data_IF_038341664582
#
_entry.id   IF_038341664582
#
_cell.length_a   1.000
_cell.length_b   1.000
_cell.length_c   1.000
_cell.angle_alpha   90.00
_cell.angle_beta   90.00
_cell.angle_gamma   90.00
#
_symmetry.space_group_name_H-M   'P 1'
#
loop_
_entity.id
_entity.type
_entity.pdbx_description
1 polymer ?
#
# COMPACT_ATOMS: atom_id res chain seq x y z
N UNK A 1 19.51 -27.91 22.21
CA UNK A 1 19.03 -27.21 21.00
C UNK A 1 17.76 -27.32 20.06
N UNK A 2 16.39 -26.76 20.64
CA UNK A 2 15.42 -27.52 19.66
C UNK A 2 15.75 -26.77 18.55
N UNK A 3 15.91 -27.58 17.74
CA UNK A 3 15.10 -27.60 16.10
C UNK A 3 13.91 -26.98 16.43
N UNK A 4 13.82 -25.22 15.19
CA UNK A 4 12.21 -24.96 14.74
C UNK A 4 12.07 -25.87 13.60
N UNK A 5 11.35 -26.99 14.18
CA UNK A 5 10.13 -27.23 13.30
C UNK A 5 9.15 -26.03 12.83
N UNK A 6 9.97 -25.66 11.49
CA UNK A 6 8.66 -24.64 11.16
C UNK A 6 8.00 -25.70 10.45
N UNK A 7 6.79 -25.82 10.21
CA UNK A 7 5.53 -26.35 9.24
C UNK A 7 6.03 -26.38 7.76
N UNK A 8 6.29 -27.36 7.50
CA UNK A 8 6.19 -28.08 5.67
C UNK A 8 5.78 -26.53 4.60
N UNK A 9 7.29 -26.24 4.44
CA UNK A 9 7.72 -25.48 3.66
C UNK A 9 7.17 -25.20 1.89
N UNK A 10 6.64 -26.66 2.06
CA UNK A 10 6.02 -27.24 0.37
C UNK A 10 4.65 -26.87 0.58
N UNK A 11 3.99 -26.78 2.03
CA UNK A 11 2.42 -26.40 1.70
C UNK A 11 2.20 -24.91 1.70
N UNK A 12 3.43 -23.95 1.83
CA UNK A 12 3.06 -22.53 1.71
C UNK A 12 2.70 -21.75 0.51
N UNK A 13 2.87 -22.45 -0.26
CA UNK A 13 1.95 -21.83 -1.65
C UNK A 13 1.59 -23.27 -2.47
N UNK A 14 0.18 -24.15 -1.69
CA UNK A 14 -0.12 -25.16 -2.50
C UNK A 14 -1.14 -24.05 -3.90
N UNK A 15 -1.22 -22.99 -4.44
CA UNK A 15 -1.62 -22.31 -5.02
C UNK A 15 -0.99 -22.09 -6.56
N UNK A 16 -0.97 -22.64 -7.97
CA UNK A 16 -0.88 -22.45 -9.12
C UNK A 16 -0.66 -20.76 -9.15
N UNK A 17 0.49 -20.44 -9.24
CA UNK A 17 0.93 -19.15 -9.74
C UNK A 17 0.38 -18.94 -11.03
N UNK A 18 -0.73 -17.60 -11.01
CA UNK A 18 -1.10 -17.16 -12.72
C UNK A 18 -0.12 -15.82 -12.61
N UNK A 19 -0.15 -15.43 -13.79
CA UNK A 19 -0.01 -13.38 -14.13
C UNK A 19 -0.89 -12.71 -13.37
N UNK A 20 -0.37 -11.75 -12.66
CA UNK A 20 -1.40 -10.98 -12.07
C UNK A 20 -1.34 -9.84 -12.49
N UNK A 21 -0.62 -9.53 -14.26
CA UNK A 21 -0.37 -8.24 -14.81
C UNK A 21 0.38 -8.44 -16.14
N UNK A 22 -0.32 -8.03 -17.33
CA UNK A 22 0.48 -8.07 -18.70
C UNK A 22 2.13 -8.18 -18.82
N UNK A 23 2.84 -8.61 -19.51
CA UNK A 23 4.06 -8.65 -19.62
C UNK A 23 4.78 -7.40 -19.78
N UNK A 24 5.94 -6.75 -19.18
CA UNK A 24 6.10 -5.91 -19.05
C UNK A 24 5.55 -4.79 -18.64
N UNK A 25 4.46 -4.95 -17.53
CA UNK A 25 3.80 -3.95 -16.72
C UNK A 25 4.07 -4.43 -15.29
N UNK A 26 3.99 -3.65 -14.48
CA UNK A 26 4.44 -3.21 -12.84
C UNK A 26 2.72 -3.28 -12.00
N UNK A 27 2.23 -4.08 -11.07
CA UNK A 27 1.29 -3.70 -10.62
C UNK A 27 1.83 -3.24 -9.37
N UNK A 28 0.71 -1.92 -8.78
CA UNK A 28 0.83 -1.31 -7.54
C UNK A 28 -0.88 -1.45 -6.99
N UNK A 29 -0.50 -2.15 -5.54
CA UNK A 29 -1.82 -2.42 -4.83
C UNK A 29 -1.31 -0.82 -3.60
N UNK A 30 -3.02 -0.11 -3.51
CA UNK A 30 -3.21 0.43 -2.62
C UNK A 30 -4.72 0.95 -2.56
N UNK A 31 -4.85 1.18 -1.37
CA UNK A 31 -6.48 1.45 -0.14
C UNK A 31 -7.24 -0.18 -1.16
N UNK A 32 -6.65 -1.06 -1.49
CA UNK A 32 -7.43 -2.13 -2.06
C UNK A 32 -7.91 -2.51 -3.31
N UNK A 33 -7.05 -1.18 -4.23
CA UNK A 33 -7.27 -1.42 -5.58
C UNK A 33 -5.99 -1.42 -5.71
N UNK A 34 -6.38 -2.29 -7.10
CA UNK A 34 -5.24 -2.63 -7.70
C UNK A 34 -4.84 -1.73 -9.30
N UNK A 35 -4.11 -1.39 -9.38
CA UNK A 35 -3.52 -0.55 -10.55
C UNK A 35 -2.24 -0.69 -11.16
N UNK A 36 -2.62 -1.37 -12.30
CA UNK A 36 -1.43 -1.55 -13.28
C UNK A 36 -0.75 -0.76 -13.98
N UNK A 37 0.29 -0.42 -14.23
CA UNK A 37 1.10 0.71 -14.76
C UNK A 37 2.00 -0.29 -15.97
N UNK A 38 1.68 0.26 -17.64
CA UNK A 38 2.35 -0.49 -18.47
C UNK A 38 3.47 -0.42 -18.98
N UNK A 39 4.14 1.05 -17.62
CA UNK A 39 5.51 1.52 -18.47
C UNK A 39 5.78 1.89 -16.89
N UNK A 40 7.29 1.46 -16.88
CA UNK A 40 7.87 1.76 -15.36
C UNK A 40 9.60 1.97 -15.94
N UNK A 41 10.29 2.48 -15.15
CA UNK A 41 11.73 2.86 -15.21
C UNK A 41 12.25 1.06 -14.55
N UNK A 42 13.44 0.45 -15.20
CA UNK A 42 13.52 -0.80 -14.88
C UNK A 42 14.88 -0.24 -13.44
N UNK A 43 14.82 -1.18 -12.26
CA UNK A 43 15.86 -0.72 -11.10
C UNK A 43 15.03 -1.35 -9.83
N UNK A 44 15.60 -1.21 -8.66
CA UNK A 44 14.77 -1.97 -7.43
C UNK A 44 13.81 -0.81 -7.02
N UNK A 45 13.99 0.83 -7.27
CA UNK A 45 12.82 1.39 -6.76
C UNK A 45 11.44 0.96 -8.32
N UNK A 46 10.67 1.95 -7.30
CA UNK A 46 9.20 1.93 -8.55
C UNK A 46 9.57 3.30 -9.03
N UNK A 47 10.16 3.19 -9.90
CA UNK A 47 10.09 4.58 -11.30
C UNK A 47 8.87 4.28 -12.10
N UNK A 48 7.64 5.78 -11.98
CA UNK A 48 6.55 5.70 -12.46
C UNK A 48 6.73 7.01 -13.47
N UNK A 49 5.72 7.10 -14.41
CA UNK A 49 5.58 8.40 -15.12
C UNK A 49 4.61 9.44 -13.57
N UNK A 50 5.05 10.77 -14.13
CA UNK A 50 4.50 11.34 -12.68
C UNK A 50 2.76 11.39 -12.95
N UNK A 51 2.71 11.61 -14.22
CA UNK A 51 0.98 10.95 -14.20
C UNK A 51 0.19 10.49 -13.98
N UNK A 52 0.90 9.09 -13.58
CA UNK A 52 0.56 8.13 -12.80
C UNK A 52 0.04 8.45 -11.49
N UNK A 53 1.02 8.95 -10.59
CA UNK A 53 0.45 9.26 -9.39
C UNK A 53 -1.05 9.59 -9.16
N UNK A 54 -1.43 9.94 -9.93
CA UNK A 54 -3.43 10.88 -10.03
C UNK A 54 -4.02 9.51 -9.74
N UNK A 55 -3.64 8.28 -10.79
CA UNK A 55 -4.45 7.34 -10.92
C UNK A 55 -4.05 6.22 -9.51
N UNK A 56 -2.75 6.68 -9.29
CA UNK A 56 -2.10 5.25 -8.29
C UNK A 56 -2.66 5.77 -6.38
N UNK A 57 -2.32 6.99 -5.90
CA UNK A 57 -3.08 7.79 -5.13
C UNK A 57 -3.76 9.09 -5.21
N UNK A 58 -3.94 9.13 -5.71
CA UNK A 58 -4.78 10.86 -5.93
C UNK A 58 -3.53 12.00 -5.92
N UNK A 59 -2.29 11.58 -5.76
CA UNK A 59 -1.17 13.28 -6.03
C UNK A 59 -0.95 13.32 -7.04
N UNK A 60 -0.81 15.22 -7.42
CA UNK A 60 -0.63 15.68 -8.81
C UNK A 60 0.71 15.76 -8.83
N UNK A 61 2.01 15.99 -9.51
CA UNK A 61 2.73 16.94 -9.55
C UNK A 61 2.83 18.44 -10.24
N UNK A 62 2.94 18.93 -9.33
CA UNK A 62 3.06 20.75 -9.62
C UNK A 62 4.37 21.20 -9.48
N UNK A 63 4.37 22.71 -10.22
CA UNK A 63 5.63 23.58 -9.71
C UNK A 63 5.51 23.66 -8.45
N UNK A 64 4.98 23.83 -7.50
CA UNK A 64 4.75 23.76 -5.79
C UNK A 64 5.44 22.71 -5.43
N UNK A 65 5.07 21.58 -6.06
CA UNK A 65 5.30 20.08 -5.07
C UNK A 65 4.39 19.36 -5.52
N UNK A 66 4.35 17.77 -5.01
CA UNK A 66 3.81 16.83 -5.62
C UNK A 66 2.20 17.45 -4.24
N UNK A 67 1.12 17.15 -4.94
CA UNK A 67 -0.11 17.82 -4.41
C UNK A 67 -1.59 16.98 -4.10
N UNK A 68 -1.99 16.67 -2.43
CA UNK A 68 -3.56 16.08 -3.21
C UNK A 68 -4.43 17.04 -2.28
N UNK A 69 -5.35 17.37 -3.12
CA UNK A 69 -6.61 18.80 -2.70
C UNK A 69 -5.46 20.06 -2.02
N UNK A 70 -5.63 20.28 -0.80
CA UNK A 70 -4.76 21.52 -0.49
C UNK A 70 -3.80 21.29 0.55
N UNK A 71 -2.78 19.76 0.51
CA UNK A 71 -1.70 19.33 0.70
C UNK A 71 -1.08 19.09 -0.43
N UNK A 72 0.17 19.74 -0.14
CA UNK A 72 1.44 19.99 -1.00
C UNK A 72 2.55 19.53 -0.14
N UNK A 73 3.36 18.74 -1.26
CA UNK A 73 4.41 18.65 -0.28
C UNK A 73 5.65 18.81 -1.49
N UNK A 74 6.21 19.53 -0.67
CA UNK A 74 7.90 20.05 -2.05
C UNK A 74 8.27 19.36 -2.89
N UNK A 75 8.91 19.58 -4.13
CA UNK A 75 9.23 18.62 -5.05
C UNK A 75 10.63 18.36 -4.90
N UNK A 76 11.73 17.55 -4.54
CA UNK A 76 13.03 17.88 -4.28
C UNK A 76 13.63 16.61 -5.61
N UNK A 77 14.64 17.55 -5.83
CA UNK A 77 15.41 16.57 -7.23
C UNK A 77 15.81 15.46 -7.10
N UNK A 78 15.73 14.63 -5.49
CA UNK A 78 15.72 13.51 -5.14
C UNK A 78 14.48 12.31 -5.95
N UNK A 79 13.25 13.09 -6.11
CA UNK A 79 11.68 12.28 -6.80
C UNK A 79 11.98 12.21 -8.11
N UNK A 80 12.74 12.82 -8.84
CA UNK A 80 12.72 12.85 -10.31
C UNK A 80 14.07 12.74 -10.36
N UNK A 81 13.89 11.29 -11.41
CA UNK A 81 15.30 10.44 -11.84
C UNK A 81 14.99 10.65 -13.60
N UNK A 82 16.07 11.03 -14.29
CA UNK A 82 16.44 10.88 -15.36
C UNK A 82 17.10 9.47 -15.72
N UNK A 83 16.50 8.78 -16.78
CA UNK A 83 16.91 7.57 -17.05
C UNK A 83 15.84 7.07 -18.59
N UNK A 84 16.98 6.83 -19.39
CA UNK A 84 17.07 6.34 -20.72
C UNK A 84 16.12 7.89 -21.84
N UNK A 85 16.72 8.44 -21.52
CA UNK A 85 16.16 10.14 -21.85
C UNK A 85 14.69 10.98 -21.56
N UNK A 86 13.95 10.18 -20.53
CA UNK A 86 13.21 9.91 -20.02
C UNK A 86 13.15 10.65 -18.62
N UNK A 87 12.46 11.66 -18.37
CA UNK A 87 12.14 12.18 -16.88
C UNK A 87 10.87 10.67 -15.71
N UNK A 88 11.83 10.09 -14.79
CA UNK A 88 10.54 9.22 -14.13
C UNK A 88 10.22 9.98 -12.50
N UNK A 89 9.09 9.77 -12.29
CA UNK A 89 8.81 9.58 -10.68
C UNK A 89 9.26 8.41 -9.45
N UNK A 90 10.18 8.94 -8.83
CA UNK A 90 10.23 7.90 -7.69
C UNK A 90 9.35 7.83 -6.73
N UNK A 91 8.69 6.27 -6.90
CA UNK A 91 7.29 6.51 -5.89
C UNK A 91 7.69 5.50 -4.83
N UNK A 92 8.72 5.14 -4.82
CA UNK A 92 9.39 4.48 -3.63
C UNK A 92 10.11 5.18 -2.81
N UNK A 93 10.84 6.38 -2.93
CA UNK A 93 11.48 7.69 -2.59
C UNK A 93 10.54 8.91 -2.13
N UNK A 94 8.92 8.85 -2.48
CA UNK A 94 8.43 9.63 -2.09
C UNK A 94 7.81 8.77 -0.98
N UNK A 95 6.99 7.66 -1.12
CA UNK A 95 6.72 6.97 0.00
C UNK A 95 7.54 7.19 1.02
N UNK A 96 8.60 6.91 1.09
CA UNK A 96 9.57 6.75 2.37
C UNK A 96 9.58 8.46 2.81
N UNK A 97 9.88 9.17 1.75
CA UNK A 97 9.64 11.26 2.11
C UNK A 97 8.71 11.05 3.38
N UNK A 98 7.07 10.19 2.76
CA UNK A 98 6.61 10.02 3.44
C UNK A 98 6.01 9.57 4.48
N UNK A 99 6.99 8.92 5.06
CA UNK A 99 7.00 7.39 5.82
C UNK A 99 6.05 6.12 5.64
N UNK A 100 5.49 6.56 4.95
CA UNK A 100 4.59 5.31 4.16
C UNK A 100 5.36 4.41 3.90
N UNK A 101 4.54 3.46 4.68
CA UNK A 101 4.58 1.93 4.44
C UNK A 101 4.68 1.04 3.24
N UNK A 102 5.47 0.55 2.87
CA UNK A 102 5.02 -0.51 1.44
C UNK A 102 6.02 -1.49 1.79
N UNK A 103 5.54 -2.58 0.70
CA UNK A 103 6.44 -4.15 0.65
C UNK A 103 6.44 -4.15 -1.21
N UNK A 104 7.88 -4.70 -1.51
CA UNK A 104 7.99 -4.79 -3.03
C UNK A 104 8.23 -6.56 -3.01
N UNK A 105 7.54 -6.88 -4.08
CA UNK A 105 7.81 -8.54 -4.48
C UNK A 105 8.38 -7.82 -5.83
N UNK A 106 9.73 -8.03 -6.11
CA UNK A 106 10.74 -7.52 -7.55
C UNK A 106 10.24 -8.83 -8.20
N UNK A 107 10.19 -10.04 -7.82
CA UNK A 107 10.13 -11.02 -8.83
C UNK A 107 8.68 -11.31 -9.51
N UNK A 108 7.73 -10.83 -8.66
CA UNK A 108 6.48 -10.38 -9.19
C UNK A 108 5.91 -9.42 -9.88
N UNK A 109 6.87 -8.50 -9.67
CA UNK A 109 6.63 -7.01 -10.09
C UNK A 109 5.39 -6.46 -9.87
N UNK A 110 5.21 -6.15 -8.02
CA UNK A 110 4.00 -5.85 -6.76
C UNK A 110 4.92 -5.32 -6.50
N UNK A 111 4.27 -3.99 -5.95
CA UNK A 111 4.28 -3.18 -4.83
C UNK A 111 3.12 -2.81 -3.86
N UNK A 112 2.91 -2.94 -2.94
CA UNK A 112 1.69 -2.83 -2.18
C UNK A 112 2.16 -1.28 -1.35
N UNK A 113 1.32 -0.51 -1.53
CA UNK A 113 1.60 0.77 -0.51
C UNK A 113 0.36 1.12 0.67
N UNK A 114 0.88 1.02 1.91
CA UNK A 114 -0.28 1.60 3.19
C UNK A 114 -0.50 2.37 2.55
N UNK A 115 -1.94 2.97 3.54
CA UNK A 115 -2.30 4.35 3.58
C UNK A 115 -1.59 5.24 3.93
N UNK A 116 -1.29 6.55 3.26
CA UNK A 116 -0.58 7.82 3.15
C UNK A 116 -0.30 8.53 4.58
N UNK A 117 0.21 8.30 5.79
CA UNK A 117 0.00 8.70 6.79
C UNK A 117 -0.42 10.54 6.81
N UNK A 118 -0.25 11.36 6.15
CA UNK A 118 -0.36 12.60 5.78
C UNK A 118 -1.97 12.40 5.80
N UNK A 119 -2.51 11.45 5.11
CA UNK A 119 -4.11 11.58 4.57
C UNK A 119 -4.63 10.51 6.12
N UNK A 120 -4.05 10.01 6.67
CA UNK A 120 -4.70 9.63 7.89
C UNK A 120 -5.54 10.70 9.13
N UNK A 121 -5.23 12.03 9.08
CA UNK A 121 -5.43 13.02 9.83
C UNK A 121 -7.13 13.11 10.02
N UNK A 122 -7.83 12.59 8.41
CA UNK A 122 -8.97 12.61 8.93
C UNK A 122 -9.74 11.37 10.09
N UNK A 123 -9.38 10.02 9.67
CA UNK A 123 -9.57 9.29 10.58
C UNK A 123 -9.28 9.05 11.59
N UNK A 124 -8.02 10.06 12.16
CA UNK A 124 -7.70 10.50 13.64
C UNK A 124 -8.54 11.44 14.55
N UNK A 125 -9.09 12.44 13.39
CA UNK A 125 -9.69 13.46 13.70
C UNK A 125 -11.67 13.31 14.31
N UNK A 126 -12.31 12.31 13.47
CA UNK A 126 -13.40 11.64 13.23
C UNK A 126 -13.61 10.67 14.37
N UNK A 127 -12.28 10.06 14.94
CA UNK A 127 -12.25 8.80 16.11
C UNK A 127 -13.50 8.30 15.76
N UNK A 128 -14.37 7.68 14.96
CA UNK A 128 -15.16 7.19 14.76
C UNK A 128 -14.78 5.49 14.15
N UNK A 129 -15.36 4.78 15.20
CA UNK A 129 -14.86 2.70 14.30
C UNK A 129 -15.62 2.77 13.21
N UNK A 130 -15.12 2.29 12.43
CA UNK A 130 -15.99 1.70 11.15
C UNK A 130 -16.99 0.84 11.67
N UNK A 131 -18.14 0.77 11.33
CA UNK A 131 -19.33 -0.14 10.98
C UNK A 131 -18.93 -1.60 10.26
N UNK A 132 -18.76 -2.80 11.89
CA UNK A 132 -17.85 -3.82 10.95
C UNK A 132 -18.55 -4.80 11.60
N UNK A 133 -18.97 -5.80 10.41
CA UNK A 133 -19.34 -7.21 11.13
C UNK A 133 -18.92 -8.59 11.16
N UNK A 134 -18.47 -8.82 12.93
CA UNK A 134 -17.40 -10.15 13.08
C UNK A 134 -18.16 -11.20 12.94
N UNK A 135 -18.24 -12.12 12.56
CA UNK A 135 -18.68 -14.03 13.06
C UNK A 135 -17.53 -13.93 14.59
N UNK A 136 -18.23 -14.40 15.42
CA UNK A 136 -17.85 -15.00 16.72
C UNK A 136 -17.63 -16.19 16.71
N UNK A 137 -17.12 -16.77 17.86
CA UNK A 137 -16.89 -18.44 17.73
C UNK A 137 -17.61 -19.27 17.76
N UNK A 138 -18.63 -19.11 17.81
CA UNK A 138 -19.99 -19.56 17.76
C UNK A 138 -20.99 -19.35 16.43
N UNK A 139 -20.27 -18.93 15.59
CA UNK A 139 -21.04 -18.51 14.43
C UNK A 139 -22.35 -17.45 14.70
N UNK A 140 -22.03 -16.66 15.76
CA UNK A 140 -23.08 -15.53 15.76
C UNK A 140 -22.64 -14.70 14.71
N UNK A 141 -23.32 -13.39 14.51
CA UNK A 141 -22.95 -12.37 14.25
C UNK A 141 -22.78 -11.17 14.98
N UNK A 142 -21.63 -10.45 15.17
CA UNK A 142 -21.10 -9.58 16.11
C UNK A 142 -20.92 -8.25 15.52
N UNK A 143 -22.01 -7.15 15.63
CA UNK A 143 -21.41 -5.35 15.13
C UNK A 143 -20.83 -5.23 15.94
N UNK A 144 -19.33 -4.46 15.75
CA UNK A 144 -18.61 -3.36 16.49
C UNK A 144 -19.55 -2.23 17.14
N UNK A 145 -20.51 -1.65 16.05
CA UNK A 145 -21.53 -0.56 16.68
C UNK A 145 -22.23 -1.12 17.98
N UNK A 146 -21.85 -2.29 18.41
CA UNK A 146 -22.98 -2.44 19.53
C UNK A 146 -22.11 -2.40 20.63
N UNK A 147 -20.97 -1.83 21.14
CA UNK A 147 -20.33 -1.47 21.61
C UNK A 147 -20.21 0.35 21.69
N UNK A 148 -20.91 1.27 20.71
CA UNK A 148 -20.96 2.31 21.56
C UNK A 148 -21.70 2.64 22.44
N UNK A 149 -20.83 3.94 22.99
CA UNK A 149 -20.70 4.51 24.53
C UNK A 149 -20.65 3.55 25.69
N UNK A 150 -19.55 2.57 25.04
CA UNK A 150 -18.62 1.82 25.80
C UNK A 150 -17.51 1.82 25.85
N UNK A 151 -16.16 1.37 26.71
CA UNK A 151 -14.62 1.67 26.34
C UNK A 151 -14.60 0.21 25.87
N UNK A 152 -13.63 0.31 24.68
CA UNK A 152 -13.30 -1.19 24.65
C UNK A 152 -12.12 -1.06 23.52
N UNK A 153 -11.68 -2.63 24.07
CA UNK A 153 -10.27 -2.28 23.72
C UNK A 153 -10.21 -3.48 22.41
N UNK A 154 -9.69 -3.68 21.65
CA UNK A 154 -9.64 -4.63 20.62
C UNK A 154 -7.89 -4.96 20.19
N UNK A 155 -8.17 -6.52 20.48
CA UNK A 155 -6.61 -7.23 20.46
C UNK A 155 -6.74 -7.99 18.98
N UNK A 156 -5.92 -8.05 17.95
CA UNK A 156 -5.70 -8.97 16.63
C UNK A 156 -4.42 -9.42 17.70
N UNK A 157 -4.73 -10.85 17.01
CA UNK A 157 -3.36 -12.04 16.95
C UNK A 157 -3.42 -13.27 16.40
N UNK A 158 -2.65 -13.34 15.84
CA UNK A 158 -2.61 -15.61 14.89
C UNK A 158 -1.66 -15.78 15.56
N UNK A 159 -1.94 -17.13 15.12
CA UNK A 159 -1.15 -18.26 15.98
C UNK A 159 0.14 -19.02 16.22
N UNK A 160 0.61 -18.40 14.66
CA UNK A 160 2.03 -18.96 14.23
C UNK A 160 1.81 -20.42 14.25
#
# INVERSE_FOLDING_TARGET
MASAFMAYPELRHPFASSSIHSEGSVTVLYEGRQVELAEHAAGEALLIRPDDLININGFEVKPEGVCHGDLCIPLTTALLVEQDDQTWFDLTAFADLLEQPYVADHEARVWSFAEIPAKRHNMMTEAMAPSLELTDRQGNIFNITDLKGKKALIVTWSSW
#
